data_IF_536754287602
#
_entry.id   IF_536754287602
#
_cell.length_a   1.000
_cell.length_b   1.000
_cell.length_c   1.000
_cell.angle_alpha   90.00
_cell.angle_beta   90.00
_cell.angle_gamma   90.00
#
_symmetry.space_group_name_H-M   'P 1'
#
loop_
_entity.id
_entity.type
_entity.pdbx_description
1 polymer ?
#
# COMPACT_ATOMS: atom_id res chain seq x y z
N UNK A 1 -12.26 15.89 23.89
CA UNK A 1 -10.23 15.20 23.65
C UNK A 1 -10.35 15.39 22.17
N UNK A 2 -8.51 15.80 21.67
CA UNK A 2 -8.66 15.27 20.36
C UNK A 2 -8.94 14.25 19.53
N UNK A 3 -9.53 14.14 18.88
CA UNK A 3 -9.54 12.75 17.65
C UNK A 3 -8.12 12.14 17.78
N UNK A 4 -8.16 10.80 17.70
CA UNK A 4 -6.69 9.78 16.83
C UNK A 4 -6.12 10.25 15.99
N UNK A 5 -6.84 10.27 15.10
CA UNK A 5 -5.75 10.48 13.75
C UNK A 5 -5.59 12.38 14.25
N UNK A 6 -6.10 13.41 15.00
CA UNK A 6 -5.90 14.69 14.92
C UNK A 6 -4.71 14.62 15.75
N UNK A 7 -4.49 13.70 16.92
CA UNK A 7 -3.47 13.52 17.61
C UNK A 7 -2.05 13.12 16.90
N UNK A 8 -1.92 12.31 15.99
CA UNK A 8 -1.11 11.82 15.17
C UNK A 8 -1.00 12.61 14.27
N UNK A 9 -1.44 13.62 13.45
CA UNK A 9 -1.37 14.83 12.67
C UNK A 9 -0.60 15.78 13.29
N UNK A 10 -1.11 15.81 14.69
CA UNK A 10 -0.64 17.25 15.26
C UNK A 10 0.97 16.72 15.57
N UNK A 11 1.21 15.41 15.43
CA UNK A 11 2.24 14.88 16.47
C UNK A 11 3.64 14.84 15.13
N UNK A 12 3.08 14.89 13.87
CA UNK A 12 3.65 14.96 12.63
C UNK A 12 4.44 16.18 12.66
N UNK A 13 2.96 17.01 12.43
CA UNK A 13 4.00 18.64 12.65
C UNK A 13 4.65 19.12 13.65
N UNK A 14 4.02 18.59 14.84
CA UNK A 14 5.32 19.18 15.97
C UNK A 14 6.86 18.33 15.45
N UNK A 15 6.82 17.72 15.39
CA UNK A 15 8.12 16.78 14.94
C UNK A 15 8.40 17.58 14.02
N UNK A 16 8.00 17.90 12.46
CA UNK A 16 8.24 18.93 11.56
C UNK A 16 8.98 19.87 12.12
N UNK A 17 7.93 20.20 12.66
CA UNK A 17 8.78 22.01 13.01
C UNK A 17 9.64 21.97 14.16
N UNK A 18 9.36 20.81 15.02
CA UNK A 18 10.90 20.94 15.73
C UNK A 18 12.45 20.66 15.42
N UNK A 19 12.23 19.53 14.21
CA UNK A 19 13.34 19.08 13.16
C UNK A 19 14.06 20.38 12.05
N UNK A 20 12.79 21.29 11.46
CA UNK A 20 12.70 22.19 10.89
C UNK A 20 14.11 23.03 11.60
N UNK A 21 13.76 23.73 12.99
CA UNK A 21 14.29 24.80 13.60
C UNK A 21 15.46 24.12 14.18
N UNK A 22 15.37 22.88 14.06
CA UNK A 22 17.01 21.47 14.71
C UNK A 22 18.06 21.93 13.11
N UNK A 23 17.36 21.72 12.09
CA UNK A 23 18.07 21.54 10.87
C UNK A 23 18.77 23.31 10.90
N UNK A 24 17.66 24.29 10.97
CA UNK A 24 18.05 25.50 10.68
C UNK A 24 19.80 26.15 11.61
N UNK A 25 19.56 26.13 12.90
CA UNK A 25 20.40 26.26 13.90
C UNK A 25 21.39 25.45 13.94
N UNK A 26 21.84 24.28 13.52
CA UNK A 26 22.95 23.62 13.53
C UNK A 26 23.43 23.11 12.55
N UNK A 27 22.56 23.47 10.92
CA UNK A 27 23.08 22.47 9.55
C UNK A 27 22.96 23.40 8.21
N UNK A 28 23.28 22.98 7.21
CA UNK A 28 23.71 23.58 5.83
C UNK A 28 22.35 23.43 5.33
N UNK A 29 22.05 24.56 4.56
CA UNK A 29 21.23 24.13 3.19
C UNK A 29 20.63 23.14 2.66
N UNK A 30 22.16 22.25 2.41
CA UNK A 30 22.27 21.13 1.87
C UNK A 30 20.71 19.76 2.90
N UNK A 31 20.87 20.01 4.19
CA UNK A 31 20.43 19.08 5.17
C UNK A 31 19.31 19.60 5.03
N UNK A 32 18.87 21.21 4.81
CA UNK A 32 17.59 21.54 4.96
C UNK A 32 16.83 20.72 4.13
N UNK A 33 17.05 21.07 2.65
CA UNK A 33 15.95 20.79 1.84
C UNK A 33 16.02 19.02 1.78
N UNK A 34 17.33 18.17 2.11
CA UNK A 34 17.08 16.69 2.37
C UNK A 34 16.21 16.32 3.34
N UNK A 35 16.36 17.03 4.37
CA UNK A 35 15.82 16.80 5.61
C UNK A 35 13.85 16.51 5.30
N UNK A 36 13.45 18.29 4.95
CA UNK A 36 12.06 18.38 4.77
C UNK A 36 11.56 17.57 3.36
N UNK A 37 12.17 17.49 2.21
CA UNK A 37 11.80 16.43 1.22
C UNK A 37 11.34 15.02 1.73
N UNK A 38 12.30 14.21 2.32
CA UNK A 38 12.33 13.53 2.94
C UNK A 38 11.11 13.13 3.66
N UNK A 39 11.03 13.81 4.96
CA UNK A 39 10.31 14.22 5.57
C UNK A 39 8.86 13.87 5.11
N UNK A 40 8.80 14.95 4.37
CA UNK A 40 7.62 15.19 3.78
C UNK A 40 6.82 13.97 2.78
N UNK A 41 8.06 13.49 1.79
CA UNK A 41 7.58 12.39 1.38
C UNK A 41 7.12 11.08 1.79
N UNK A 42 7.91 10.90 2.80
CA UNK A 42 7.61 9.81 3.62
C UNK A 42 6.38 9.18 4.39
N UNK A 43 5.93 10.84 5.08
CA UNK A 43 4.78 11.29 5.67
C UNK A 43 3.53 11.23 4.72
N UNK A 44 3.88 11.06 3.49
CA UNK A 44 2.77 11.24 2.47
C UNK A 44 2.61 9.60 2.13
N UNK A 45 3.71 8.90 1.96
CA UNK A 45 3.49 7.61 2.07
C UNK A 45 3.08 6.71 2.95
N UNK A 46 3.48 7.51 4.64
CA UNK A 46 2.88 6.18 5.55
C UNK A 46 0.96 6.61 5.46
N UNK A 47 0.59 7.98 5.43
CA UNK A 47 -0.71 8.60 5.36
C UNK A 47 -1.52 7.70 3.98
N UNK A 48 -1.06 7.97 3.04
CA UNK A 48 -1.02 7.19 1.73
C UNK A 48 -1.79 5.48 1.99
N UNK A 49 -0.83 4.92 3.30
CA UNK A 49 -0.29 3.42 3.46
C UNK A 49 -1.91 3.81 4.23
N UNK A 50 -1.82 3.99 5.01
CA UNK A 50 -3.11 4.06 6.21
C UNK A 50 -4.38 4.28 5.71
N UNK A 51 -4.29 5.07 4.60
CA UNK A 51 -5.88 5.49 4.33
C UNK A 51 -6.08 4.26 3.11
N UNK A 52 -4.96 3.93 2.49
CA UNK A 52 -5.50 2.29 1.55
C UNK A 52 -6.10 1.66 2.06
N UNK A 53 -5.20 1.11 3.60
CA UNK A 53 -5.80 0.19 4.30
C UNK A 53 -7.14 0.09 5.08
N UNK A 54 -6.51 1.54 5.65
CA UNK A 54 -8.64 1.70 5.83
C UNK A 54 -9.91 1.14 5.30
N UNK A 55 -9.69 1.68 3.28
CA UNK A 55 -10.41 1.52 2.53
C UNK A 55 -10.46 0.37 2.10
N UNK A 56 -9.43 -0.67 1.85
CA UNK A 56 -9.35 -2.43 1.94
C UNK A 56 -10.02 -2.63 2.82
N UNK A 57 -10.23 -2.39 3.80
CA UNK A 57 -10.94 -2.78 5.27
C UNK A 57 -12.62 -2.82 5.12
N UNK A 58 -12.57 -1.28 5.10
CA UNK A 58 -13.62 -1.01 5.10
C UNK A 58 -14.66 -1.68 3.93
N UNK A 59 -14.06 -1.86 2.51
CA UNK A 59 -14.34 -2.12 1.25
C UNK A 59 -15.21 -4.38 1.78
N UNK A 60 -13.77 -4.56 2.22
CA UNK A 60 -13.99 -6.19 2.86
C UNK A 60 -14.89 -6.41 3.85
N UNK A 61 -15.34 -5.67 4.46
CA UNK A 61 -16.83 -5.42 6.09
C UNK A 61 -17.70 -5.25 5.06
N UNK A 62 -17.94 -3.82 4.00
CA UNK A 62 -19.33 -3.60 3.63
C UNK A 62 -19.46 -4.89 2.71
N UNK A 63 -18.49 -5.91 2.12
CA UNK A 63 -19.03 -6.94 0.96
C UNK A 63 -19.09 -8.25 1.61
N UNK A 64 -19.03 -8.03 2.58
CA UNK A 64 -19.22 -9.81 3.98
C UNK A 64 -18.10 -10.48 3.20
N UNK A 65 -17.21 -10.04 2.76
CA UNK A 65 -16.31 -11.43 2.89
C UNK A 65 -15.54 -11.42 3.85
N UNK A 66 -16.12 -11.94 4.90
CA UNK A 66 -15.76 -12.86 6.28
C UNK A 66 -15.08 -13.50 5.67
N UNK A 67 -13.20 -13.18 5.93
CA UNK A 67 -12.23 -14.43 5.83
C UNK A 67 -12.44 -15.44 7.07
N UNK A 68 -13.57 -16.34 6.59
CA UNK A 68 -13.78 -17.62 6.50
C UNK A 68 -13.24 -18.09 5.50
N UNK A 69 -12.13 -18.78 5.04
CA UNK A 69 -12.03 -19.31 3.71
C UNK A 69 -11.42 -19.06 2.46
N UNK A 70 -10.42 -18.05 2.44
CA UNK A 70 -9.55 -17.27 1.26
C UNK A 70 -8.39 -18.28 0.56
N UNK A 71 -8.49 -19.04 1.68
CA UNK A 71 -7.14 -20.05 1.21
C UNK A 71 -7.57 -21.38 0.69
N UNK A 72 -8.84 -21.67 0.58
CA UNK A 72 -9.28 -23.07 -0.82
C UNK A 72 -9.10 -22.55 -2.01
N UNK A 73 -9.16 -21.08 -2.59
CA UNK A 73 -9.57 -21.29 -3.91
C UNK A 73 -8.48 -21.49 -4.48
N UNK A 74 -7.21 -21.19 -4.03
CA UNK A 74 -5.82 -20.77 -4.49
C UNK A 74 -5.15 -22.36 -4.80
N UNK A 75 -5.28 -23.08 -3.56
CA UNK A 75 -4.78 -24.33 -3.09
C UNK A 75 -5.39 -25.79 -3.78
N UNK A 76 -6.71 -25.37 -4.10
CA UNK A 76 -7.68 -26.40 -4.23
C UNK A 76 -7.48 -26.48 -6.24
N UNK A 77 -7.17 -24.94 -6.52
CA UNK A 77 -6.95 -24.92 -7.76
C UNK A 77 -5.74 -25.67 -8.55
N UNK A 78 -4.48 -25.63 -7.61
CA UNK A 78 -3.14 -25.86 -7.50
C UNK A 78 -3.57 -27.93 -7.50
N UNK A 79 -4.55 -28.38 -6.59
CA UNK A 79 -4.44 -29.28 -6.24
C UNK A 79 -5.45 -30.51 -7.51
N UNK A 80 -6.61 -29.99 -7.46
CA UNK A 80 -7.44 -30.40 -8.86
C UNK A 80 -7.77 -28.90 -9.69
N UNK A 81 -6.52 -28.76 -10.34
CA UNK A 81 -6.78 -27.89 -11.62
C UNK A 81 -7.77 -27.83 -12.83
N UNK A 82 -8.27 -29.15 -12.38
CA UNK A 82 -9.41 -29.41 -13.58
C UNK A 82 -11.29 -29.80 -12.57
N UNK A 83 -10.63 -30.07 -11.40
CA UNK A 83 -12.24 -30.14 -10.53
C UNK A 83 -12.84 -31.26 -10.67
N UNK A 84 -11.74 -32.16 -11.07
CA UNK A 84 -12.22 -33.94 -11.37
C UNK A 84 -13.00 -34.60 -10.42
N UNK A 85 -12.78 -33.80 -8.94
CA UNK A 85 -13.56 -34.57 -7.97
C UNK A 85 -14.56 -33.89 -7.24
N UNK A 86 -15.26 -32.95 -7.34
CA UNK A 86 -16.58 -32.48 -7.34
C UNK A 86 -17.34 -33.41 -7.47
N UNK A 87 -18.65 -33.18 -6.45
CA UNK A 87 -19.51 -33.97 -6.21
C UNK A 87 -20.67 -33.92 -7.27
N UNK A 88 -20.46 -32.71 -8.09
CA UNK A 88 -21.23 -32.54 -9.60
C UNK A 88 -20.42 -32.10 -10.74
N UNK A 89 -20.13 -33.41 -10.82
CA UNK A 89 -19.79 -33.90 -12.46
C UNK A 89 -20.70 -34.39 -13.03
N UNK A 90 -20.33 -32.28 -14.67
CA UNK A 90 -21.57 -32.52 -15.33
C UNK A 90 -20.79 -34.08 -16.63
N UNK A 91 -21.82 -34.85 -16.92
CA UNK A 91 -20.97 -35.90 -18.09
C UNK A 91 -21.13 -35.08 -19.42
N UNK A 92 -19.75 -34.57 -19.61
CA UNK A 92 -19.11 -33.56 -20.87
C UNK A 92 -18.73 -35.23 -21.64
N UNK A 93 -19.35 -35.04 -22.77
CA UNK A 93 -18.81 -35.88 -23.99
C UNK A 93 -18.08 -35.46 -24.55
N UNK A 94 -17.22 -36.50 -24.95
CA UNK A 94 -15.92 -36.45 -25.69
C UNK A 94 -15.80 -35.64 -27.05
N UNK A 95 -15.53 -34.36 -27.28
CA UNK A 95 -15.88 -33.58 -27.99
C UNK A 95 -14.53 -33.12 -28.27
N UNK A 96 -14.42 -32.95 -29.81
CA UNK A 96 -13.21 -32.87 -30.70
C UNK A 96 -11.84 -31.88 -30.34
N UNK A 97 -11.00 -31.94 -30.06
CA UNK A 97 -9.63 -31.69 -29.49
C UNK A 97 -9.79 -30.23 -29.80
N UNK A 98 -10.19 -30.08 -31.63
CA UNK A 98 -10.09 -28.89 -32.39
C UNK A 98 -11.38 -27.87 -31.70
N UNK A 99 -12.72 -28.68 -31.31
CA UNK A 99 -13.29 -27.95 -30.21
C UNK A 99 -12.70 -26.63 -29.22
N UNK A 100 -12.64 -28.50 -28.33
CA UNK A 100 -11.73 -27.68 -27.05
C UNK A 100 -10.38 -26.79 -27.24
N UNK A 101 -9.57 -26.62 -27.86
CA UNK A 101 -8.67 -25.67 -28.62
C UNK A 101 -9.28 -24.65 -29.19
N UNK A 102 -10.61 -24.90 -29.31
CA UNK A 102 -11.29 -23.32 -30.00
C UNK A 102 -11.83 -22.08 -28.60
N UNK A 103 -12.42 -23.42 -27.78
CA UNK A 103 -12.98 -23.08 -26.63
C UNK A 103 -12.22 -22.27 -25.45
N UNK A 104 -11.10 -22.97 -25.38
CA UNK A 104 -9.53 -22.18 -24.72
C UNK A 104 -9.05 -21.55 -24.85
N UNK A 105 -8.73 -21.08 -26.34
CA UNK A 105 -8.98 -19.93 -27.17
C UNK A 105 -9.51 -18.81 -26.42
N UNK A 106 -10.61 -18.80 -26.76
CA UNK A 106 -11.90 -18.07 -26.07
C UNK A 106 -12.32 -17.42 -24.90
N UNK A 107 -11.90 -19.11 -24.14
CA UNK A 107 -11.41 -18.21 -22.66
C UNK A 107 -10.17 -17.38 -22.11
N UNK A 108 -9.27 -17.81 -23.15
CA UNK A 108 -7.87 -16.76 -22.83
C UNK A 108 -8.05 -15.80 -23.28
N UNK A 109 -9.06 -15.07 -24.22
CA UNK A 109 -9.42 -14.08 -24.52
C UNK A 109 -10.38 -13.31 -23.90
N UNK A 110 -11.48 -14.05 -23.48
CA UNK A 110 -12.33 -13.19 -22.36
C UNK A 110 -11.35 -13.18 -21.00
N UNK A 111 -10.52 -14.05 -20.72
CA UNK A 111 -9.61 -13.82 -19.25
C UNK A 111 -8.43 -12.92 -19.75
N UNK A 112 -8.24 -12.52 -21.00
CA UNK A 112 -7.50 -11.36 -21.29
C UNK A 112 -8.14 -10.02 -20.50
N UNK A 113 -8.25 -10.08 -19.20
CA UNK A 113 -9.01 -9.52 -18.40
C UNK A 113 -8.45 -7.78 -18.36
N UNK A 114 -8.54 -7.02 -19.36
CA UNK A 114 -8.12 -5.94 -19.49
C UNK A 114 -7.23 -5.04 -18.49
N UNK A 115 -6.12 -5.08 -18.48
CA UNK A 115 -4.82 -5.09 -17.82
C UNK A 115 -5.71 -3.50 -17.03
N UNK A 116 -6.22 -2.43 -17.92
CA UNK A 116 -7.80 -1.77 -17.05
C UNK A 116 -8.41 -2.05 -16.10
N UNK A 117 -9.06 -3.64 -16.64
CA UNK A 117 -9.75 -3.65 -16.05
C UNK A 117 -9.62 -4.55 -14.29
N UNK A 118 -8.33 -4.92 -14.88
CA UNK A 118 -7.25 -5.69 -13.77
C UNK A 118 -7.15 -4.15 -12.88
N UNK A 119 -6.78 -3.27 -13.21
CA UNK A 119 -6.41 -1.97 -12.51
C UNK A 119 -7.46 -1.54 -11.61
N UNK A 120 -8.37 -1.69 -12.73
CA UNK A 120 -10.07 -0.86 -12.00
C UNK A 120 -10.27 -2.33 -10.49
N UNK A 121 -10.33 -3.22 -10.82
CA UNK A 121 -10.41 -4.37 -10.02
C UNK A 121 -9.82 -4.11 -8.85
N UNK A 122 -8.34 -4.29 -9.24
CA UNK A 122 -7.57 -3.84 -8.59
C UNK A 122 -7.46 -2.52 -7.31
N UNK A 123 -8.15 -1.44 -8.31
CA UNK A 123 -8.52 -0.39 -7.25
C UNK A 123 -8.82 -0.17 -6.31
N UNK A 124 -9.48 -1.51 -6.14
CA UNK A 124 -9.55 -1.65 -4.47
C UNK A 124 -8.68 -2.53 -3.71
N UNK A 125 -8.04 -3.26 -3.98
CA UNK A 125 -6.81 -3.58 -3.40
C UNK A 125 -5.12 -3.15 -3.46
N UNK A 126 -4.73 -2.72 -4.64
CA UNK A 126 -3.87 -1.62 -4.47
C UNK A 126 -4.52 -0.48 -4.54
N UNK A 127 -4.12 0.36 -3.43
CA UNK A 127 -4.34 2.12 -3.34
C UNK A 127 -3.54 2.41 -4.60
N UNK A 128 -4.25 3.36 -5.33
CA UNK A 128 -3.44 3.95 -6.28
C UNK A 128 -2.79 5.32 -5.13
N UNK A 129 -3.54 5.31 -4.29
CA UNK A 129 -3.03 6.54 -3.38
C UNK A 129 -1.20 5.94 -3.47
N UNK A 130 -1.14 5.09 -2.55
CA UNK A 130 0.71 4.05 -2.17
C UNK A 130 1.46 4.56 -3.60
N UNK A 131 1.02 4.15 -4.60
CA UNK A 131 1.65 4.28 -5.76
C UNK A 131 2.05 5.64 -6.45
N UNK A 132 0.97 6.47 -6.06
CA UNK A 132 1.49 8.04 -6.28
C UNK A 132 2.43 8.65 -5.15
N UNK A 133 2.50 8.09 -3.78
CA UNK A 133 3.42 8.66 -2.70
C UNK A 133 4.57 7.84 -2.92
N UNK A 134 4.68 6.93 -3.41
CA UNK A 134 5.71 6.67 -3.59
C UNK A 134 6.83 7.27 -5.27
N UNK A 135 5.75 7.57 -6.30
CA UNK A 135 5.93 8.51 -7.53
C UNK A 135 6.63 9.65 -6.66
N UNK A 136 5.93 10.41 -5.92
CA UNK A 136 6.68 11.60 -4.87
C UNK A 136 7.71 11.51 -4.20
N UNK A 137 7.94 10.33 -3.68
CA UNK A 137 8.87 9.95 -2.88
C UNK A 137 10.15 9.82 -3.88
N UNK A 138 10.54 9.33 -4.97
CA UNK A 138 11.12 8.58 -5.75
C UNK A 138 11.60 10.25 -6.44
N UNK A 139 10.62 11.05 -7.00
CA UNK A 139 10.55 12.26 -7.67
C UNK A 139 11.41 13.74 -6.94
N UNK A 140 10.90 13.43 -5.32
CA UNK A 140 11.94 14.08 -4.63
C UNK A 140 13.02 13.79 -4.50
N UNK A 141 13.27 12.93 -4.04
CA UNK A 141 14.80 11.90 -4.34
C UNK A 141 15.76 12.59 -5.57
N UNK A 142 14.80 12.41 -6.46
CA UNK A 142 15.85 12.87 -7.82
C UNK A 142 15.58 14.27 -7.93
N UNK A 143 15.12 14.97 -7.26
CA UNK A 143 15.21 16.26 -7.49
C UNK A 143 15.93 16.79 -6.90
N UNK A 144 16.61 16.41 -5.31
CA UNK A 144 17.15 16.61 -4.51
C UNK A 144 18.59 16.20 -5.28
N UNK A 145 18.84 15.29 -5.75
CA UNK A 145 20.04 14.75 -6.67
C UNK A 145 20.48 15.88 -7.68
N UNK A 146 19.56 15.84 -8.56
CA UNK A 146 19.66 16.79 -9.65
C UNK A 146 20.53 18.26 -9.60
N UNK A 147 19.60 18.61 -8.53
CA UNK A 147 20.40 20.13 -7.47
C UNK A 147 21.35 20.26 -6.85
N UNK A 148 21.99 18.99 -6.59
CA UNK A 148 23.29 18.77 -5.52
C UNK A 148 22.86 19.18 -4.62
N UNK A 149 21.63 18.91 -4.16
CA UNK A 149 21.28 19.35 -2.79
C UNK A 149 20.84 18.16 -1.54
N UNK A 150 21.16 17.31 -2.31
CA UNK A 150 21.19 16.00 -1.52
C UNK A 150 22.37 15.40 -0.64
N UNK A 151 21.52 15.48 0.78
CA UNK A 151 22.65 15.34 1.83
C UNK A 151 21.87 13.44 2.47
N UNK A 152 22.97 12.95 1.67
CA UNK A 152 22.34 10.55 2.23
C UNK A 152 22.26 11.27 3.80
N UNK A 153 22.95 11.73 4.62
CA UNK A 153 22.97 11.10 6.05
C UNK A 153 21.29 12.11 6.53
N UNK A 154 21.40 13.05 6.62
CA UNK A 154 20.05 14.12 6.97
C UNK A 154 19.10 13.50 6.15
N UNK A 155 19.05 13.36 4.64
CA UNK A 155 17.72 12.38 4.04
C UNK A 155 17.47 10.92 4.51
N UNK A 156 18.39 10.01 4.86
CA UNK A 156 17.65 8.99 5.35
C UNK A 156 17.24 8.86 6.61
N UNK A 157 18.15 9.53 7.75
CA UNK A 157 17.80 10.16 9.08
C UNK A 157 16.43 10.42 9.05
N UNK A 158 15.53 11.73 8.16
CA UNK A 158 14.25 12.03 8.30
C UNK A 158 13.57 11.56 7.52
N UNK A 159 14.14 10.29 6.78
CA UNK A 159 12.61 9.16 5.83
C UNK A 159 12.25 8.25 7.24
N UNK A 160 12.86 8.10 8.42
CA UNK A 160 12.74 6.94 8.90
C UNK A 160 12.04 7.93 10.45
N UNK A 161 11.59 8.98 10.56
CA UNK A 161 10.84 9.80 11.47
C UNK A 161 9.10 9.39 11.33
N UNK A 162 9.24 9.51 10.35
CA UNK A 162 7.48 9.34 10.81
C UNK A 162 7.40 8.12 10.91
N UNK A 163 7.71 7.03 10.50
CA UNK A 163 7.60 6.24 10.58
C UNK A 163 7.66 5.68 12.72
N UNK A 164 8.50 6.31 13.07
CA UNK A 164 9.09 6.16 14.85
C UNK A 164 8.14 6.91 15.12
N UNK A 165 7.50 8.32 14.62
CA UNK A 165 6.24 8.72 15.52
C UNK A 165 5.00 8.24 15.22
N UNK A 166 4.70 7.17 13.96
CA UNK A 166 3.39 6.37 14.14
C UNK A 166 3.73 5.48 15.41
N UNK A 167 4.66 4.55 15.45
CA UNK A 167 5.03 3.59 16.57
C UNK A 167 5.38 4.21 17.64
N UNK A 168 5.69 5.35 18.09
CA UNK A 168 5.71 5.69 19.39
C UNK A 168 4.28 6.47 19.80
N UNK A 169 3.75 7.27 19.02
CA UNK A 169 2.07 7.41 18.95
C UNK A 169 1.06 6.11 19.45
N UNK A 170 1.55 5.12 18.42
CA UNK A 170 0.23 3.81 18.84
C UNK A 170 0.92 2.75 20.15
N UNK A 171 1.85 3.23 20.41
CA UNK A 171 2.34 2.50 21.76
C UNK A 171 1.94 3.47 23.09
N UNK A 172 2.12 4.47 23.02
CA UNK A 172 1.56 5.70 24.26
C UNK A 172 -0.14 5.13 24.12
N UNK A 173 -0.83 5.07 23.54
CA UNK A 173 -2.15 4.43 23.11
C UNK A 173 -3.18 3.17 23.65
N UNK A 174 -1.73 1.86 23.36
CA UNK A 174 -1.89 0.72 23.76
C UNK A 174 -1.73 0.95 25.32
N UNK A 175 -0.66 2.16 25.81
CA UNK A 175 -0.24 1.90 27.40
C UNK A 175 -1.80 2.98 27.96
N UNK A 176 -2.06 3.87 27.29
CA UNK A 176 -3.38 4.37 27.79
C UNK A 176 -4.77 3.71 27.85
N UNK A 177 -4.81 2.57 26.92
CA UNK A 177 -6.06 1.87 26.95
C UNK A 177 -6.25 0.58 28.01
N UNK A 178 -4.92 0.34 28.64
CA UNK A 178 -4.71 -0.93 29.62
C UNK A 178 -4.45 -0.50 30.98
N UNK A 179 -4.81 0.79 31.13
CA UNK A 179 -4.87 1.63 32.76
C UNK A 179 -6.54 2.09 32.76
#
# INVERSE_FOLDING_TARGET
MPNRNSRLFLALVAVDVLLLLLVILFFDIKALYSTQIAYLTATTVMIASLLSYKRMVTARVVHNIITTDDSKDVIDRLEDPYDLYSEDIPQDEEKAFAEVLKEEKQKLKENRRSIFQTIKDTKAALSVYRLGAYGLLILGFMYLNRQGLLDIPSYIFSLALPFIVLVSVLLTEKQTATQ
#
